data_IF_057854522269
#
_entry.id   IF_057854522269
#
_cell.length_a   1.000
_cell.length_b   1.000
_cell.length_c   1.000
_cell.angle_alpha   90.00
_cell.angle_beta   90.00
_cell.angle_gamma   90.00
#
_symmetry.space_group_name_H-M   'P 1'
#
loop_
_entity.id
_entity.type
_entity.pdbx_description
1 polymer ?
#
# COMPACT_ATOMS: atom_id res chain seq x y z
N UNK A 1 -5.12 18.83 22.52
CA UNK A 1 -3.50 18.56 22.09
C UNK A 1 -2.65 18.37 22.84
N UNK A 2 -2.05 19.15 24.02
CA UNK A 2 -1.33 19.53 24.90
C UNK A 2 -1.14 18.33 26.08
N UNK A 3 -2.47 18.32 26.62
CA UNK A 3 -2.17 16.80 26.91
C UNK A 3 -2.28 15.33 26.56
N UNK A 4 -2.26 15.18 25.22
CA UNK A 4 -1.61 14.28 24.53
C UNK A 4 -0.44 14.53 24.32
N UNK A 5 0.39 14.80 24.08
CA UNK A 5 1.75 15.25 23.97
C UNK A 5 2.06 15.48 25.21
N UNK A 6 2.04 15.32 26.57
CA UNK A 6 2.41 14.99 27.67
C UNK A 6 2.43 13.21 28.09
N UNK A 7 0.99 12.97 27.78
CA UNK A 7 0.92 11.90 27.81
C UNK A 7 2.12 10.82 26.66
N UNK A 8 1.92 11.20 25.56
CA UNK A 8 2.72 9.80 24.31
C UNK A 8 3.80 10.56 24.42
N UNK A 9 4.70 12.12 23.91
CA UNK A 9 5.88 12.57 23.80
C UNK A 9 6.57 13.43 24.78
N UNK A 10 6.24 13.28 26.16
CA UNK A 10 7.21 14.00 27.23
C UNK A 10 8.41 13.95 26.88
N UNK A 11 9.56 13.64 26.58
CA UNK A 11 10.43 14.22 25.85
C UNK A 11 10.81 14.30 24.50
N UNK A 12 9.70 14.45 23.80
CA UNK A 12 10.31 15.28 22.69
C UNK A 12 9.30 16.91 22.47
N UNK A 13 9.52 17.41 23.60
CA UNK A 13 9.13 18.59 23.95
C UNK A 13 9.75 19.66 25.15
N UNK A 14 9.44 21.12 24.77
CA UNK A 14 9.77 21.66 26.23
C UNK A 14 8.66 23.08 25.88
N UNK A 15 8.85 23.66 27.56
CA UNK A 15 8.19 24.84 27.20
C UNK A 15 8.83 25.59 28.34
N UNK A 16 8.58 26.73 27.50
CA UNK A 16 10.02 28.05 28.12
C UNK A 16 8.68 29.22 27.89
N UNK A 17 8.29 29.55 29.17
CA UNK A 17 7.46 30.57 29.39
C UNK A 17 6.02 30.01 28.50
N UNK A 18 5.86 30.94 27.39
CA UNK A 18 4.57 31.19 26.36
C UNK A 18 5.01 30.37 25.30
N UNK A 19 6.31 29.58 24.83
CA UNK A 19 6.69 28.77 24.07
C UNK A 19 6.16 27.43 23.90
N UNK A 20 6.14 26.67 22.96
CA UNK A 20 6.56 25.18 23.22
C UNK A 20 7.33 24.86 21.86
N UNK A 21 8.10 24.40 22.42
CA UNK A 21 9.28 23.98 21.54
C UNK A 21 9.20 22.41 21.43
N UNK A 22 8.94 22.54 20.24
CA UNK A 22 8.98 20.39 19.90
C UNK A 22 10.32 20.56 19.02
N UNK A 23 11.03 19.50 19.65
CA UNK A 23 12.41 19.08 19.43
C UNK A 23 13.05 18.08 18.43
N UNK A 24 11.19 17.52 17.92
CA UNK A 24 11.68 16.64 17.08
C UNK A 24 10.07 16.57 15.81
N UNK A 25 10.00 17.33 14.87
CA UNK A 25 8.76 16.72 13.95
C UNK A 25 8.87 16.43 12.60
N UNK A 26 8.24 16.33 12.06
CA UNK A 26 7.86 15.75 10.24
C UNK A 26 7.36 16.65 9.88
N UNK A 27 7.32 17.72 9.17
CA UNK A 27 6.02 18.27 8.12
C UNK A 27 5.95 17.59 7.11
N UNK A 28 4.82 17.37 6.59
CA UNK A 28 4.52 16.45 5.29
C UNK A 28 3.07 17.20 4.63
N UNK A 29 2.81 17.11 3.24
CA UNK A 29 1.65 17.28 3.07
C UNK A 29 0.51 16.65 3.26
N UNK A 30 -0.28 17.58 3.79
CA UNK A 30 -1.91 16.98 4.20
C UNK A 30 -2.23 16.65 2.88
N UNK A 31 -2.63 15.73 2.98
CA UNK A 31 -3.28 14.37 1.87
C UNK A 31 -4.73 13.89 2.73
N UNK A 32 -5.68 13.66 2.11
CA UNK A 32 -6.95 12.96 2.82
C UNK A 32 -6.80 11.48 2.83
N UNK A 33 -6.76 10.80 4.02
CA UNK A 33 -6.73 9.10 4.51
C UNK A 33 -7.57 8.63 3.23
N UNK A 34 -6.74 7.70 2.69
CA UNK A 34 -7.57 6.43 1.25
C UNK A 34 -8.50 5.99 2.46
N UNK A 35 -8.71 5.66 3.62
CA UNK A 35 -10.10 4.84 4.15
C UNK A 35 -11.15 6.00 4.32
N UNK A 36 -10.61 7.24 4.76
CA UNK A 36 -11.69 8.48 4.64
C UNK A 36 -12.68 8.29 3.60
N UNK A 37 -11.45 8.52 2.72
CA UNK A 37 -11.87 8.57 0.66
C UNK A 37 -12.67 7.86 0.64
N UNK A 38 -12.62 6.05 0.96
CA UNK A 38 -13.13 4.92 0.35
C UNK A 38 -14.91 4.87 1.31
N UNK A 39 -14.58 5.44 2.30
CA UNK A 39 -15.97 5.40 2.82
C UNK A 39 -16.90 6.20 2.51
N UNK A 40 -16.18 7.93 2.35
CA UNK A 40 -16.72 8.94 1.61
C UNK A 40 -17.68 8.46 0.01
N UNK A 41 -16.81 7.59 -0.57
CA UNK A 41 -16.66 7.16 -2.11
C UNK A 41 -18.69 6.10 -1.85
N UNK A 42 -18.03 5.44 -0.62
CA UNK A 42 -19.27 4.21 -0.69
C UNK A 42 -21.02 4.90 -0.06
N UNK A 43 -20.10 5.50 0.81
CA UNK A 43 -21.81 6.23 1.54
C UNK A 43 -22.21 7.38 0.38
N UNK A 44 -21.72 7.52 -0.55
CA UNK A 44 -22.26 8.79 -1.72
C UNK A 44 -22.29 8.16 -2.90
N UNK A 45 -22.39 6.52 -3.15
CA UNK A 45 -23.01 5.53 -3.76
C UNK A 45 -21.87 5.68 -5.46
N UNK A 46 -20.68 6.73 -5.32
CA UNK A 46 -19.64 7.03 -6.04
C UNK A 46 -18.58 5.71 -6.36
N UNK A 47 -19.42 5.02 -7.52
CA UNK A 47 -18.59 3.80 -8.01
C UNK A 47 -17.12 3.77 -8.25
N UNK A 48 -17.33 5.21 -9.70
CA UNK A 48 -16.00 5.42 -10.57
C UNK A 48 -14.97 6.12 -9.68
N UNK A 49 -15.40 6.87 -8.65
CA UNK A 49 -14.60 7.29 -7.78
C UNK A 49 -13.73 6.44 -6.36
N UNK A 50 -14.49 5.56 -6.23
CA UNK A 50 -14.26 4.20 -5.40
C UNK A 50 -12.77 3.13 -6.61
N UNK A 51 -13.33 2.91 -7.39
CA UNK A 51 -13.01 2.61 -8.55
C UNK A 51 -11.11 3.12 -9.17
N UNK A 52 -11.53 4.39 -9.42
CA UNK A 52 -10.31 4.95 -9.01
C UNK A 52 -9.12 5.21 -8.18
N UNK A 53 -9.94 5.14 -7.56
CA UNK A 53 -8.87 5.37 -6.07
C UNK A 53 -8.17 3.88 -5.56
N UNK A 54 -8.81 2.54 -5.84
CA UNK A 54 -8.36 1.83 -5.76
C UNK A 54 -7.32 1.24 -7.00
N UNK A 55 -7.96 1.50 -7.62
CA UNK A 55 -6.74 1.41 -9.09
C UNK A 55 -5.48 2.52 -8.94
N UNK A 56 -5.65 3.70 -8.22
CA UNK A 56 -4.45 4.40 -8.14
C UNK A 56 -3.89 3.58 -6.79
N UNK A 57 -4.39 3.36 -5.98
CA UNK A 57 -3.89 2.16 -4.91
C UNK A 57 -2.77 1.23 -4.95
N UNK A 58 -3.18 -0.10 -5.79
CA UNK A 58 -2.49 -0.89 -6.49
C UNK A 58 -1.43 -0.38 -7.71
N UNK A 59 -1.55 0.75 -8.00
CA UNK A 59 -0.49 1.23 -9.05
C UNK A 59 0.69 1.85 -8.01
N UNK A 60 0.19 2.87 -6.75
CA UNK A 60 1.16 2.76 -6.02
C UNK A 60 1.95 2.07 -5.04
N UNK A 61 1.25 0.81 -5.13
CA UNK A 61 2.17 -0.60 -4.60
C UNK A 61 2.79 -0.76 -5.32
N UNK A 62 2.55 -0.66 -6.71
CA UNK A 62 3.94 -1.50 -7.67
C UNK A 62 4.97 -0.56 -8.10
N UNK A 63 4.68 1.03 -8.14
CA UNK A 63 5.57 1.88 -7.91
C UNK A 63 6.09 1.77 -7.33
N UNK A 64 6.28 1.70 -5.67
CA UNK A 64 7.06 1.31 -4.58
C UNK A 64 7.83 -0.10 -4.84
N UNK A 65 7.18 -1.13 -5.65
CA UNK A 65 7.78 -2.35 -5.31
C UNK A 65 8.57 -2.11 -6.76
N UNK A 66 8.44 -1.79 -7.58
CA UNK A 66 9.30 -1.30 -8.54
C UNK A 66 10.54 -0.59 -8.12
N UNK A 67 10.19 0.91 -7.13
CA UNK A 67 11.77 1.13 -6.57
C UNK A 67 12.27 0.47 -5.23
N UNK A 68 12.50 -1.00 -5.48
CA UNK A 68 12.80 -1.74 -4.17
C UNK A 68 12.28 -1.65 -2.75
N UNK A 69 11.02 -0.86 -2.35
CA UNK A 69 10.33 -0.92 -0.92
C UNK A 69 9.22 -1.62 -1.24
N UNK A 70 9.37 -2.01 -0.14
CA UNK A 70 7.71 -2.67 0.58
C UNK A 70 7.24 -2.24 1.59
N UNK A 71 6.21 -1.73 1.34
CA UNK A 71 5.74 -0.90 2.26
C UNK A 71 5.26 -1.40 4.03
N UNK A 72 5.43 -2.97 4.13
CA UNK A 72 5.05 -3.59 5.17
C UNK A 72 3.56 -3.27 5.36
N UNK A 73 2.81 -2.45 6.28
CA UNK A 73 1.70 -2.79 6.38
C UNK A 73 0.79 -1.76 5.24
N UNK A 74 0.10 -2.56 4.58
CA UNK A 74 -0.59 -2.01 2.86
C UNK A 74 -2.00 -1.32 3.46
N UNK A 75 -2.59 -1.13 4.72
CA UNK A 75 -3.44 -0.82 5.28
C UNK A 75 -4.01 0.31 5.07
N UNK A 76 -5.33 0.44 4.38
CA UNK A 76 -5.79 2.17 3.52
C UNK A 76 -5.47 3.00 4.45
N UNK A 77 -5.63 2.99 5.69
CA UNK A 77 -5.55 4.24 6.67
C UNK A 77 -3.49 4.90 6.39
N UNK A 78 -2.46 4.26 5.88
CA UNK A 78 -1.43 4.30 5.85
C UNK A 78 -1.12 5.07 4.45
N UNK A 79 -2.07 5.51 3.34
CA UNK A 79 -1.72 6.00 2.01
C UNK A 79 -2.53 7.20 2.40
N UNK A 80 -3.13 8.49 1.41
CA UNK A 80 -3.06 9.48 1.07
C UNK A 80 -3.97 9.63 0.12
N UNK A 81 -4.85 10.39 -0.47
CA UNK A 81 -5.16 10.95 -1.58
C UNK A 81 -5.22 12.37 -1.85
N UNK A 82 -4.38 12.90 -3.03
CA UNK A 82 -4.02 13.98 -3.05
C UNK A 82 -5.48 14.85 -4.21
N UNK A 83 -5.41 15.87 -4.48
CA UNK A 83 -6.47 16.76 -4.64
C UNK A 83 -6.48 16.48 -6.12
N UNK A 84 -5.58 15.61 -6.93
CA UNK A 84 -5.82 15.18 -8.44
C UNK A 84 -6.11 13.46 -8.14
N UNK A 85 -6.45 12.86 -7.41
CA UNK A 85 -6.64 11.89 -7.32
C UNK A 85 -5.40 10.44 -6.94
N UNK A 86 -4.25 11.09 -6.94
CA UNK A 86 -3.28 10.02 -6.90
C UNK A 86 -3.23 9.66 -5.89
N UNK A 87 -2.84 7.94 -5.44
CA UNK A 87 -2.58 8.00 -4.18
C UNK A 87 -1.26 8.23 -3.91
N UNK A 88 -0.86 8.30 -2.57
CA UNK A 88 0.44 8.12 -2.29
C UNK A 88 1.03 7.74 -0.33
N UNK A 89 1.42 6.56 -0.61
CA UNK A 89 1.71 5.91 0.79
C UNK A 89 2.70 6.80 1.86
N UNK A 90 2.31 7.41 3.53
CA UNK A 90 3.23 8.12 4.34
C UNK A 90 3.70 7.34 5.41
N UNK A 91 3.37 5.90 5.73
CA UNK A 91 4.13 5.20 6.74
C UNK A 91 5.11 4.51 6.94
N UNK A 92 5.82 5.48 7.23
CA UNK A 92 7.20 4.83 6.72
C UNK A 92 7.57 3.82 8.03
N UNK A 93 7.35 3.77 8.97
CA UNK A 93 7.67 2.86 10.26
C UNK A 93 8.35 1.41 9.70
N UNK A 94 7.48 1.02 9.47
CA UNK A 94 7.45 -0.94 8.76
C UNK A 94 8.45 -1.18 7.14
N UNK A 95 8.82 -0.11 6.67
CA UNK A 95 9.12 -0.11 5.43
C UNK A 95 10.23 -0.99 5.22
N UNK A 96 10.29 -2.20 4.22
CA UNK A 96 11.48 -3.00 4.23
C UNK A 96 11.93 -2.93 2.74
N UNK A 97 13.43 -3.37 2.87
CA UNK A 97 13.68 -3.61 0.84
C UNK A 97 13.19 -4.92 0.71
N UNK A 98 12.11 -4.67 -1.03
CA UNK A 98 11.21 -5.77 -1.42
C UNK A 98 13.19 -6.98 -1.63
N UNK A 99 14.06 -6.83 -2.06
CA UNK A 99 15.42 -7.94 -1.89
C UNK A 99 15.40 -8.67 -0.52
N UNK A 100 14.84 -7.72 0.56
CA UNK A 100 14.82 -8.72 1.94
C UNK A 100 13.82 -9.27 2.41
N UNK A 101 12.81 -9.45 1.80
CA UNK A 101 11.62 -10.15 2.09
C UNK A 101 11.51 -11.42 1.11
N UNK A 102 10.99 -12.08 1.45
CA UNK A 102 10.97 -13.70 1.33
C UNK A 102 9.31 -13.72 1.04
N UNK A 103 9.09 -13.70 -0.06
CA UNK A 103 7.87 -14.05 -0.74
C UNK A 103 7.46 -15.67 -1.28
N UNK A 104 6.14 -15.75 -0.36
CA UNK A 104 6.15 -17.06 -0.13
C UNK A 104 4.31 -17.24 -0.51
N UNK A 105 4.15 -18.88 -1.03
CA UNK A 105 2.76 -19.15 -1.25
C UNK A 105 2.43 -19.54 -0.23
N UNK A 106 1.26 -19.87 0.94
CA UNK A 106 0.61 -20.57 1.68
C UNK A 106 0.64 -21.51 1.66
N UNK A 107 1.54 -22.80 2.20
CA UNK A 107 1.16 -24.24 1.47
C UNK A 107 -0.29 -24.82 2.20
N UNK A 108 -0.80 -25.83 0.82
CA UNK A 108 -2.05 -26.36 1.18
C UNK A 108 -1.77 -26.67 2.42
N UNK A 109 -2.84 -27.18 3.40
CA UNK A 109 -3.55 -27.63 4.59
C UNK A 109 -3.35 -29.15 4.36
N UNK A 110 -2.38 -29.67 4.76
CA UNK A 110 -1.86 -31.25 4.98
C UNK A 110 -3.51 -32.56 5.30
N UNK A 111 -4.32 -31.80 5.76
CA UNK A 111 -5.58 -32.27 6.19
C UNK A 111 -7.09 -31.47 6.20
N UNK A 112 -7.71 -31.87 6.85
CA UNK A 112 -8.64 -31.09 6.66
C UNK A 112 -9.17 -30.48 8.32
N UNK A 113 -8.49 -31.24 9.19
CA UNK A 113 -8.58 -30.92 10.68
C UNK A 113 -7.85 -29.54 10.81
N UNK A 114 -6.52 -29.37 9.97
CA UNK A 114 -5.47 -28.17 9.66
C UNK A 114 -6.03 -27.00 9.36
N UNK A 115 -6.82 -27.49 8.38
CA UNK A 115 -7.90 -26.16 7.53
C UNK A 115 -9.00 -25.51 7.97
N UNK A 116 -9.34 -26.56 8.99
CA UNK A 116 -10.23 -25.69 10.01
C UNK A 116 -9.57 -25.06 11.39
N UNK A 117 -8.60 -25.07 11.97
CA UNK A 117 -7.64 -24.79 12.20
C UNK A 117 -7.62 -23.17 12.63
N UNK A 118 -7.41 -22.56 13.59
CA UNK A 118 -7.33 -21.23 14.00
C UNK A 118 -5.79 -20.82 13.71
N UNK A 119 -5.16 -22.20 13.68
CA UNK A 119 -3.31 -22.10 13.96
C UNK A 119 -2.47 -22.38 12.93
N UNK A 120 -1.42 -21.71 12.45
CA UNK A 120 -0.58 -21.50 11.41
C UNK A 120 -0.19 -22.73 11.60
N UNK A 121 -0.11 -24.05 10.20
CA UNK A 121 0.76 -25.25 10.54
C UNK A 121 2.26 -24.94 9.98
N UNK A 122 2.51 -24.33 9.11
CA UNK A 122 3.70 -23.46 8.87
C UNK A 122 4.32 -23.16 9.11
N UNK A 123 5.79 -23.11 9.06
CA UNK A 123 6.72 -22.45 9.97
C UNK A 123 7.07 -20.76 9.08
N UNK A 124 7.08 -20.06 9.52
CA UNK A 124 6.90 -18.26 9.61
C UNK A 124 8.21 -17.46 9.79
N UNK A 125 9.22 -16.97 9.29
CA UNK A 125 9.92 -16.79 9.26
C UNK A 125 9.67 -14.92 9.66
N UNK A 126 10.62 -14.03 10.44
CA UNK A 126 10.29 -12.71 10.34
C UNK A 126 10.15 -12.00 8.95
N UNK A 127 11.06 -12.25 8.26
CA UNK A 127 10.86 -11.45 6.57
C UNK A 127 9.89 -12.39 5.40
N UNK A 128 9.07 -13.34 6.13
CA UNK A 128 7.98 -14.56 5.29
C UNK A 128 6.79 -13.09 5.03
N UNK A 129 6.65 -13.35 3.75
CA UNK A 129 5.25 -12.18 3.34
C UNK A 129 4.72 -13.24 2.77
N UNK A 130 2.77 -13.75 2.91
CA UNK A 130 1.94 -14.25 1.89
C UNK A 130 0.62 -13.21 1.47
N UNK A 131 1.57 -13.08 0.16
CA UNK A 131 0.36 -11.88 -0.26
C UNK A 131 -1.10 -12.69 -0.92
N UNK A 132 -1.20 -13.58 -0.63
CA UNK A 132 -3.14 -14.36 -0.49
C UNK A 132 -3.11 -13.38 0.62
N UNK A 133 -2.82 -13.78 2.02
CA UNK A 133 -3.58 -13.25 3.27
C UNK A 133 -3.24 -11.63 3.06
N UNK A 134 -3.07 -10.81 2.25
CA UNK A 134 -3.52 -9.46 2.19
C UNK A 134 -5.17 -9.22 1.57
N UNK A 135 -5.77 -10.41 0.78
CA UNK A 135 -7.12 -9.97 0.64
C UNK A 135 -8.41 -10.38 2.06
N UNK A 136 -7.37 -10.42 2.84
CA UNK A 136 -8.32 -10.92 4.41
C UNK A 136 -8.16 -9.52 5.52
N UNK A 137 -7.38 -8.99 5.20
CA UNK A 137 -7.32 -7.89 5.52
C UNK A 137 -7.89 -6.10 5.06
N UNK A 138 -7.45 -6.49 3.80
CA UNK A 138 -7.88 -5.18 2.92
C UNK A 138 -9.06 -5.55 2.16
N UNK A 139 -9.63 -6.34 1.80
CA UNK A 139 -10.59 -6.87 1.13
C UNK A 139 -11.89 -7.40 1.63
N UNK A 140 -12.27 -6.34 2.88
CA UNK A 140 -13.36 -6.48 3.69
C UNK A 140 -14.86 -6.62 2.93
N UNK A 141 -14.47 -5.44 2.21
CA UNK A 141 -16.15 -4.55 1.70
C UNK A 141 -15.99 -5.68 0.25
N UNK A 142 -17.32 -6.17 0.27
CA UNK A 142 -17.40 -7.18 -1.12
C UNK A 142 -17.55 -5.89 -2.19
N UNK A 143 -17.77 -4.71 -2.77
CA UNK A 143 -17.48 -3.75 -3.32
C UNK A 143 -16.01 -3.50 -3.59
N UNK A 144 -15.01 -3.16 -2.75
CA UNK A 144 -13.75 -2.97 -2.74
C UNK A 144 -13.06 -4.05 -3.11
N UNK A 145 -13.58 -5.36 -2.75
CA UNK A 145 -12.89 -6.56 -2.96
C UNK A 145 -13.03 -6.67 -4.80
N UNK A 146 -14.43 -6.82 -5.27
CA UNK A 146 -14.34 -6.50 -6.83
C UNK A 146 -13.71 -6.09 -7.46
N UNK A 147 -13.46 -5.35 -6.79
CA UNK A 147 -12.75 -3.88 -7.72
C UNK A 147 -11.48 -4.02 -7.77
N UNK A 148 -11.02 -4.81 -6.44
CA UNK A 148 -9.31 -5.16 -6.43
C UNK A 148 -9.28 -5.82 -7.36
N UNK A 149 -9.68 -6.92 -7.05
CA UNK A 149 -8.97 -7.87 -7.41
C UNK A 149 -9.29 -8.43 -9.31
N UNK A 150 -10.90 -7.04 -10.06
CA UNK A 150 -10.85 -6.73 -11.05
C UNK A 150 -9.49 -6.00 -11.89
N UNK A 151 -9.15 -5.36 -10.90
CA UNK A 151 -7.61 -4.45 -11.41
C UNK A 151 -5.94 -5.15 -11.10
N UNK A 152 -6.60 -5.61 -9.48
CA UNK A 152 -4.55 -6.15 -9.05
C UNK A 152 -5.40 -7.35 -8.15
N UNK A 153 -5.25 -8.59 -8.90
CA UNK A 153 -5.48 -9.64 -8.35
C UNK A 153 -3.90 -10.45 -8.42
N UNK A 154 -3.34 -10.34 -9.43
CA UNK A 154 -1.87 -10.10 -9.13
C UNK A 154 -1.02 -9.93 -8.39
N UNK A 155 -1.29 -8.78 -7.39
CA UNK A 155 -0.83 -8.16 -6.44
C UNK A 155 -0.94 -9.25 -4.73
N UNK A 156 -2.32 -10.13 -5.10
CA UNK A 156 -2.52 -10.85 -4.25
C UNK A 156 -1.26 -12.59 -4.75
N UNK A 157 -0.95 -12.52 -5.40
CA UNK A 157 0.17 -13.84 -5.92
C UNK A 157 1.56 -13.21 -5.72
N UNK A 158 2.43 -14.44 -4.80
CA UNK A 158 4.12 -14.06 -4.32
C UNK A 158 4.88 -14.02 -5.87
N UNK A 159 3.79 -14.57 -7.11
CA UNK A 159 4.81 -14.39 -8.36
C UNK A 159 4.81 -12.96 -8.80
N UNK A 160 4.18 -12.12 -8.80
CA UNK A 160 3.99 -10.59 -9.20
C UNK A 160 5.45 -9.97 -8.00
N UNK A 161 5.54 -10.21 -6.78
CA UNK A 161 6.56 -9.81 -6.18
C UNK A 161 7.61 -10.48 -6.23
N UNK A 162 8.26 -11.59 -6.22
CA UNK A 162 9.14 -12.39 -6.78
C UNK A 162 10.02 -12.21 -8.15
N UNK A 163 8.73 -12.23 -9.16
CA UNK A 163 9.49 -11.00 -10.69
C UNK A 163 10.45 -9.84 -10.48
N UNK A 164 9.36 -9.33 -9.49
CA UNK A 164 9.85 -7.95 -9.23
C UNK A 164 11.25 -7.62 -8.60
N UNK A 165 11.40 -8.44 -7.43
CA UNK A 165 12.75 -8.48 -6.96
C UNK A 165 13.86 -9.02 -8.07
N UNK A 166 13.62 -10.39 -8.99
CA UNK A 166 14.38 -10.98 -9.74
C UNK A 166 14.58 -9.83 -10.70
N UNK A 167 13.71 -9.08 -11.26
CA UNK A 167 14.06 -7.92 -12.23
C UNK A 167 14.83 -6.56 -11.47
N UNK A 168 14.66 -6.40 -10.17
CA UNK A 168 15.78 -5.18 -9.36
C UNK A 168 17.06 -5.99 -9.14
N UNK A 169 17.27 -7.50 -8.97
CA UNK A 169 18.71 -8.14 -8.83
C UNK A 169 18.80 -7.99 -10.24
N UNK A 170 18.49 -8.37 -11.46
CA UNK A 170 19.16 -8.34 -12.76
C UNK A 170 19.80 -6.19 -12.39
N UNK A 171 19.61 -5.38 -11.78
CA UNK A 171 19.72 -4.07 -12.22
C UNK A 171 19.02 -3.44 -12.75
N UNK A 172 18.19 -4.33 -13.22
CA UNK A 172 16.61 -3.32 -14.65
C UNK A 172 16.11 -2.28 -13.40
N UNK A 173 15.99 -1.35 -14.19
CA UNK A 173 15.39 0.36 -13.94
C UNK A 173 14.14 0.02 -14.39
N UNK A 174 12.96 0.35 -13.74
CA UNK A 174 11.58 0.42 -14.29
C UNK A 174 11.49 1.83 -14.94
N UNK A 175 10.81 1.91 -15.79
CA UNK A 175 10.26 3.45 -16.49
C UNK A 175 9.05 4.01 -15.25
N UNK A 176 9.42 5.02 -14.89
CA UNK A 176 8.48 5.69 -14.15
C UNK A 176 7.82 6.87 -15.21
N UNK A 177 6.63 6.83 -15.53
CA UNK A 177 6.11 7.96 -15.81
C UNK A 177 4.92 9.02 -14.88
N UNK A 178 5.43 10.00 -14.82
CA UNK A 178 3.97 10.68 -14.47
C UNK A 178 2.87 11.61 -14.83
N UNK A 179 2.22 10.49 -16.00
CA UNK A 179 1.39 10.98 -16.54
C UNK A 179 0.54 9.41 -16.80
N UNK A 180 -0.73 9.21 -17.19
CA UNK A 180 -1.55 8.44 -17.86
C UNK A 180 -0.95 7.61 -19.08
N UNK A 181 -0.80 6.30 -18.75
CA UNK A 181 -0.25 5.54 -19.95
C UNK A 181 -1.46 5.92 -21.01
N UNK A 182 -2.56 6.35 -21.13
CA UNK A 182 -3.15 6.44 -22.25
C UNK A 182 -2.86 7.98 -22.90
N UNK A 183 -1.99 8.71 -22.72
CA UNK A 183 -0.64 9.75 -22.71
C UNK A 183 0.36 9.56 -23.68
N UNK A 184 0.84 8.06 -23.37
CA UNK A 184 1.86 7.96 -24.16
C UNK A 184 1.59 7.79 -25.78
N UNK A 185 2.93 8.62 -26.34
CA UNK A 185 2.59 8.47 -27.57
C UNK A 185 2.65 7.54 -28.47
N UNK A 186 3.25 6.16 -28.12
CA UNK A 186 3.27 5.01 -28.91
C UNK A 186 1.70 4.38 -28.57
N UNK A 187 0.89 4.82 -28.33
CA UNK A 187 -0.60 4.51 -27.60
C UNK A 187 -1.63 5.02 -28.69
N UNK A 188 -1.04 6.77 -29.07
CA UNK A 188 -1.49 7.68 -29.86
C UNK A 188 -0.77 7.87 -31.14
N UNK A 189 -0.94 7.00 -31.76
CA UNK A 189 -0.04 6.83 -33.22
C UNK A 189 -0.96 8.27 -33.78
N UNK A 190 0.22 9.34 -34.18
CA UNK A 190 -0.32 10.70 -35.07
C UNK A 190 -0.86 9.70 -36.58
N UNK A 191 -2.14 10.19 -37.08
CA UNK A 191 -2.35 9.37 -37.85
C UNK A 191 -1.40 10.39 -38.95
N UNK A 192 -0.55 10.05 -39.84
CA UNK A 192 0.33 10.87 -40.86
C UNK A 192 -0.25 11.12 -41.76
N UNK A 193 -0.75 12.42 -41.49
CA UNK A 193 -0.78 12.69 -43.15
C UNK A 193 0.01 12.38 -43.87
#
# INVERSE_FOLDING_TARGET
MLGELQKLAPSKFEIDGDQLIIKHLYIERRMEPLNIHLDRMDKTNNLDGMEHAIREYGSAIRELAQANIFPGDMLWKNFGITRFGRVVFYDYDEIEYMTDINFRRIPPAPDFETEMSGEVWYGVAKNDVFPEEFATFLLASPQVRKLFIKHHKDLLSPKFWQESQQKIREGHVEDFFPYPQALRFCNNPTQAD
#
